data_IF_541269013893
#
_entry.id   IF_541269013893
#
_cell.length_a   1.000
_cell.length_b   1.000
_cell.length_c   1.000
_cell.angle_alpha   90.00
_cell.angle_beta   90.00
_cell.angle_gamma   90.00
#
_symmetry.space_group_name_H-M   'P 1'
#
loop_
_entity.id
_entity.type
_entity.pdbx_description
1 polymer ?
#
# COMPACT_ATOMS: atom_id res chain seq x y z
N UNK A 1 7.08 10.41 -15.06
CA UNK A 1 6.49 9.44 -14.96
C UNK A 1 7.08 7.80 -14.04
N UNK A 2 7.97 7.57 -14.91
CA UNK A 2 8.66 6.33 -14.49
C UNK A 2 8.80 6.48 -13.61
N UNK A 3 10.25 7.15 -12.75
CA UNK A 3 10.68 7.67 -11.33
C UNK A 3 9.54 7.74 -10.73
N UNK A 4 8.55 8.12 -10.54
CA UNK A 4 6.97 7.92 -9.32
C UNK A 4 6.51 6.98 -9.69
N UNK A 5 6.25 6.33 -10.84
CA UNK A 5 5.79 5.21 -10.82
C UNK A 5 6.86 3.77 -10.47
N UNK A 6 7.77 4.07 -10.53
CA UNK A 6 8.58 2.91 -9.19
C UNK A 6 9.23 3.53 -8.87
N UNK A 7 8.56 4.56 -7.69
CA UNK A 7 9.03 5.30 -6.15
C UNK A 7 7.29 4.67 -5.84
N UNK A 8 6.12 4.47 -6.75
CA UNK A 8 5.39 4.32 -5.48
C UNK A 8 5.29 2.58 -5.44
N UNK A 9 5.82 1.46 -6.50
CA UNK A 9 5.49 0.41 -5.78
C UNK A 9 6.73 0.06 -5.08
N UNK A 10 7.94 0.80 -5.04
CA UNK A 10 9.26 0.67 -4.16
C UNK A 10 8.95 1.24 -2.90
N UNK A 11 8.20 2.23 -2.58
CA UNK A 11 7.51 3.11 -1.45
C UNK A 11 6.42 1.58 -0.73
N UNK A 12 6.04 0.98 -1.49
CA UNK A 12 4.94 0.32 -1.08
C UNK A 12 5.93 -0.96 -0.55
N UNK A 13 6.37 -1.25 -0.69
CA UNK A 13 7.24 -2.69 -0.48
C UNK A 13 8.30 -2.50 0.33
N UNK A 14 8.96 -1.17 0.38
CA UNK A 14 9.61 -0.48 1.28
C UNK A 14 8.82 -0.41 2.76
N UNK A 15 7.53 0.29 2.96
CA UNK A 15 7.23 0.41 4.01
C UNK A 15 6.33 -0.85 4.50
N UNK A 16 5.73 -1.49 3.79
CA UNK A 16 6.06 -3.03 4.27
C UNK A 16 6.83 -3.88 5.05
N UNK A 17 7.59 -4.23 4.52
CA UNK A 17 8.66 -4.54 5.20
C UNK A 17 9.27 -4.47 6.03
N UNK A 18 9.54 -2.93 6.04
CA UNK A 18 10.25 -2.10 7.46
C UNK A 18 9.18 -1.74 8.29
N UNK A 19 7.57 -2.41 8.55
CA UNK A 19 6.55 -2.23 9.28
C UNK A 19 6.86 -3.76 9.82
N UNK A 20 6.83 -4.49 8.96
CA UNK A 20 6.35 -5.73 9.42
C UNK A 20 7.91 -5.91 10.46
N UNK A 21 8.49 -5.37 10.65
CA UNK A 21 9.65 -5.33 11.86
C UNK A 21 8.72 -5.30 12.97
N UNK A 22 7.98 -4.69 13.09
CA UNK A 22 7.69 -4.15 14.85
C UNK A 22 5.94 -4.11 14.59
N UNK A 23 5.79 -4.44 13.75
CA UNK A 23 3.87 -4.58 13.47
C UNK A 23 3.68 -5.19 14.90
N UNK A 24 2.38 -4.47 15.31
CA UNK A 24 1.81 -5.39 16.56
C UNK A 24 2.35 -4.64 18.21
N UNK A 25 3.36 -3.50 17.96
CA UNK A 25 4.23 -3.02 18.99
C UNK A 25 3.52 -2.11 19.61
N UNK A 26 3.75 -1.78 20.17
CA UNK A 26 3.19 -0.48 21.28
C UNK A 26 4.30 1.10 20.66
N UNK A 27 3.96 2.13 20.15
CA UNK A 27 4.91 3.16 20.11
C UNK A 27 6.41 3.30 21.22
N UNK A 28 5.72 2.46 22.71
CA UNK A 28 7.36 2.46 23.50
C UNK A 28 7.75 1.03 23.18
N UNK A 29 7.58 0.64 22.85
CA UNK A 29 7.87 -0.73 22.67
C UNK A 29 9.14 -0.39 21.47
N UNK A 30 8.70 0.36 19.85
CA UNK A 30 9.22 0.50 19.42
C UNK A 30 10.00 1.57 19.78
N UNK A 31 10.40 2.89 20.23
CA UNK A 31 11.22 3.59 20.33
C UNK A 31 12.50 3.00 21.39
N UNK A 32 11.97 2.36 21.81
CA UNK A 32 13.44 1.10 22.90
C UNK A 32 14.02 0.59 22.76
N UNK A 33 13.57 0.44 21.43
CA UNK A 33 14.45 -1.19 20.26
C UNK A 33 14.67 -0.02 18.49
N UNK A 34 14.21 0.67 18.62
CA UNK A 34 14.37 1.72 17.79
C UNK A 34 14.88 3.31 17.98
N UNK A 35 15.52 3.62 18.80
CA UNK A 35 15.81 5.33 19.31
C UNK A 35 15.28 6.17 18.26
N UNK A 36 16.23 5.47 17.24
CA UNK A 36 16.51 6.71 15.80
C UNK A 36 15.64 6.78 15.06
N UNK A 37 14.23 5.55 14.99
CA UNK A 37 13.17 4.98 14.32
C UNK A 37 13.90 3.35 13.29
N UNK A 38 13.21 3.13 12.78
CA UNK A 38 12.87 1.82 11.89
C UNK A 38 13.68 2.19 10.93
N UNK A 39 14.46 2.32 10.75
CA UNK A 39 15.47 2.57 9.15
C UNK A 39 15.97 1.78 7.94
N UNK A 40 16.35 0.42 8.55
CA UNK A 40 17.04 -0.23 7.90
C UNK A 40 15.89 -1.25 7.76
N UNK A 41 15.69 -2.09 6.46
CA UNK A 41 15.17 -3.36 6.20
C UNK A 41 16.39 -4.52 7.14
N UNK A 42 16.03 -5.69 7.90
CA UNK A 42 16.39 -6.42 8.40
C UNK A 42 15.99 -7.71 8.32
N UNK A 43 16.88 -8.73 8.83
CA UNK A 43 16.24 -9.74 9.14
C UNK A 43 15.23 -10.08 10.54
N UNK A 44 14.04 -10.97 10.39
CA UNK A 44 13.55 -10.91 11.94
C UNK A 44 12.16 -10.19 11.83
N UNK A 45 11.70 -9.46 12.93
CA UNK A 45 10.50 -8.97 13.08
C UNK A 45 9.17 -10.17 13.25
N UNK A 46 8.24 -9.23 13.35
CA UNK A 46 7.38 -9.86 14.00
C UNK A 46 6.89 -11.36 13.36
N UNK A 47 7.37 -11.50 12.22
CA UNK A 47 6.96 -12.36 11.44
C UNK A 47 8.42 -13.46 10.90
N UNK A 48 9.10 -12.93 11.53
CA UNK A 48 11.14 -13.84 11.13
C UNK A 48 10.71 -13.82 9.71
N UNK A 49 10.67 -12.53 9.24
CA UNK A 49 11.17 -12.66 7.32
C UNK A 49 12.64 -12.31 6.92
N UNK A 50 13.05 -12.35 6.09
CA UNK A 50 14.16 -11.85 5.39
C UNK A 50 14.32 -10.13 4.60
N UNK A 51 15.21 -9.91 5.04
CA UNK A 51 15.41 -8.35 4.48
C UNK A 51 14.79 -8.38 3.45
N UNK A 52 13.05 -7.12 3.42
CA UNK A 52 12.36 -6.59 2.33
C UNK A 52 11.86 -7.99 1.79
N UNK A 53 11.26 -9.05 2.28
CA UNK A 53 10.38 -9.94 2.25
C UNK A 53 8.88 -9.36 2.28
N UNK A 54 7.71 -9.44 1.21
CA UNK A 54 6.64 -8.59 1.52
C UNK A 54 5.52 -9.57 2.42
N UNK A 55 4.86 -9.05 2.88
CA UNK A 55 3.43 -9.54 3.76
C UNK A 55 2.41 -9.91 2.72
N UNK A 56 1.15 -9.68 3.32
CA UNK A 56 0.00 -10.15 2.26
C UNK A 56 -0.42 -8.57 1.57
N UNK A 57 -0.16 -7.98 2.34
CA UNK A 57 -0.30 -6.24 1.31
C UNK A 57 0.89 -6.44 -0.03
N UNK A 58 1.98 -6.30 0.16
CA UNK A 58 2.66 -5.76 -0.79
C UNK A 58 2.88 -7.79 -2.23
N UNK A 59 2.77 -8.92 -1.22
CA UNK A 59 2.20 -9.77 -2.00
C UNK A 59 0.94 -9.88 -2.80
N UNK A 60 0.01 -9.72 -2.40
CA UNK A 60 -1.03 -9.24 -3.40
C UNK A 60 -1.23 -8.18 -4.29
N UNK A 61 -0.58 -7.06 -3.70
CA UNK A 61 0.16 -6.19 -4.81
C UNK A 61 0.28 -6.51 -6.30
N UNK A 62 1.72 -7.25 -5.77
CA UNK A 62 2.30 -7.32 -6.87
C UNK A 62 1.71 -8.52 -8.11
N UNK A 63 0.43 -9.37 -7.57
CA UNK A 63 0.09 -9.99 -8.36
C UNK A 63 -1.31 -9.30 -9.09
N UNK A 64 -1.58 -8.30 -8.72
CA UNK A 64 -2.27 -7.16 -9.27
C UNK A 64 -1.78 -6.53 -10.15
N UNK A 65 -0.75 -6.34 -10.16
CA UNK A 65 0.53 -5.37 -10.92
C UNK A 65 0.95 -6.06 -12.11
N UNK A 66 1.13 -7.63 -11.71
CA UNK A 66 1.49 -8.68 -12.55
C UNK A 66 -0.49 -8.94 -13.61
N UNK A 67 -0.83 -9.06 -13.14
CA UNK A 67 -2.64 -9.47 -13.90
C UNK A 67 -2.50 -7.78 -14.90
N UNK A 68 -2.19 -6.78 -14.13
CA UNK A 68 -2.74 -5.26 -14.98
C UNK A 68 -1.80 -6.07 -15.91
N UNK A 69 -0.54 -5.59 -16.12
CA UNK A 69 0.39 -5.69 -17.21
C UNK A 69 -0.06 -7.20 -17.82
N UNK A 70 -0.23 -8.13 -17.76
CA UNK A 70 -0.35 -9.60 -18.29
C UNK A 70 -1.77 -8.64 -19.56
N UNK A 71 -2.84 -8.74 -19.02
CA UNK A 71 -4.10 -8.38 -19.17
C UNK A 71 -4.07 -7.17 -20.12
N UNK A 72 -3.62 -6.02 -19.74
CA UNK A 72 -3.50 -4.34 -20.09
C UNK A 72 -4.98 -3.93 -20.14
N UNK A 73 -5.69 -4.64 -18.80
CA UNK A 73 -6.89 -4.01 -18.15
C UNK A 73 -7.30 -4.40 -17.13
N UNK A 74 -7.95 -3.32 -16.27
CA UNK A 74 -8.52 -3.95 -15.34
C UNK A 74 -9.86 -4.78 -15.64
N UNK A 75 -9.58 -6.55 -14.72
CA UNK A 75 -10.92 -6.95 -14.89
C UNK A 75 -10.85 -7.42 -13.44
N UNK A 76 -11.94 -7.50 -12.66
CA UNK A 76 -12.52 -7.47 -11.65
C UNK A 76 -12.42 -9.32 -11.03
N UNK A 77 -12.78 -10.04 -12.07
CA UNK A 77 -12.92 -11.15 -12.12
C UNK A 77 -11.06 -12.11 -12.09
N UNK A 78 -10.43 -11.44 -12.99
CA UNK A 78 -9.09 -11.88 -13.06
C UNK A 78 -7.99 -11.24 -11.88
N UNK A 79 -8.72 -10.41 -11.06
CA UNK A 79 -8.12 -9.69 -9.63
C UNK A 79 -8.18 -10.67 -8.43
N UNK A 80 -9.83 -11.56 -8.55
CA UNK A 80 -9.89 -12.24 -7.42
C UNK A 80 -9.72 -13.40 -8.00
N UNK A 81 -8.67 -14.34 -8.72
CA UNK A 81 -8.46 -15.37 -9.37
C UNK A 81 -7.15 -15.62 -8.88
N UNK A 82 -5.75 -13.89 -8.71
CA UNK A 82 -5.05 -13.61 -8.40
C UNK A 82 -5.25 -13.86 -7.24
N UNK A 83 -6.07 -13.10 -6.12
CA UNK A 83 -5.85 -12.91 -4.67
C UNK A 83 -6.26 -14.75 -4.34
N UNK A 84 -7.32 -15.43 -5.32
CA UNK A 84 -7.67 -16.46 -4.35
C UNK A 84 -6.68 -17.75 -4.90
N UNK A 85 -5.73 -17.40 -5.96
CA UNK A 85 -4.69 -18.28 -5.73
C UNK A 85 -3.38 -17.83 -4.82
N UNK A 86 -3.33 -16.68 -4.33
CA UNK A 86 -2.43 -15.95 -3.21
C UNK A 86 -2.89 -16.62 -1.72
N UNK A 87 -4.13 -16.71 -1.72
CA UNK A 87 -4.80 -17.12 -0.50
C UNK A 87 -4.75 -18.56 -0.17
N UNK A 88 -4.92 -19.54 -1.20
CA UNK A 88 -4.37 -20.94 -1.67
C UNK A 88 -2.92 -21.22 -1.65
N UNK A 89 -2.14 -20.17 -1.73
CA UNK A 89 -0.48 -20.16 -1.20
C UNK A 89 -0.28 -20.52 -0.09
N UNK A 90 -0.95 -20.46 1.21
CA UNK A 90 -0.51 -21.01 2.41
C UNK A 90 0.26 -19.21 2.76
N UNK A 91 -0.45 -18.11 2.71
CA UNK A 91 0.22 -16.94 3.18
C UNK A 91 0.30 -17.27 4.44
N UNK A 92 1.86 -16.40 5.58
CA UNK A 92 2.08 -16.81 6.38
C UNK A 92 1.61 -15.23 7.35
N UNK A 93 1.09 -14.25 6.78
CA UNK A 93 0.30 -13.69 7.30
C UNK A 93 -1.19 -13.78 6.31
N UNK A 94 -2.35 -13.19 6.51
CA UNK A 94 -3.59 -12.90 6.36
C UNK A 94 -4.72 -12.52 6.71
N UNK A 95 -5.04 -10.51 6.61
CA UNK A 95 -6.27 -10.37 7.08
C UNK A 95 -7.64 -11.10 7.22
N UNK A 96 -8.12 -11.18 8.18
CA UNK A 96 -9.52 -11.90 8.57
C UNK A 96 -10.83 -11.35 7.27
N UNK A 97 -10.63 -10.02 7.24
CA UNK A 97 -12.04 -9.40 5.71
C UNK A 97 -11.48 -10.14 4.45
N UNK A 98 -10.18 -10.10 4.02
CA UNK A 98 -9.99 -10.31 3.05
C UNK A 98 -10.08 -12.18 2.55
N UNK A 99 -9.11 -13.03 3.88
CA UNK A 99 -9.86 -14.21 3.88
C UNK A 99 -11.31 -14.51 3.17
N UNK A 100 -12.07 -13.65 4.71
CA UNK A 100 -13.89 -14.12 4.43
C UNK A 100 -14.27 -13.76 3.07
N UNK A 101 -14.13 -12.57 2.67
CA UNK A 101 -14.53 -12.12 1.18
C UNK A 101 -13.88 -12.83 0.22
N UNK A 102 -13.03 -13.98 0.08
CA UNK A 102 -12.23 -14.41 -0.95
C UNK A 102 -12.82 -15.94 -0.78
N UNK A 103 -13.18 -16.40 -0.04
CA UNK A 103 -13.86 -17.50 0.30
C UNK A 103 -15.48 -17.26 0.13
N UNK A 104 -15.98 -16.23 -0.43
CA UNK A 104 -17.06 -15.77 -0.67
C UNK A 104 -18.00 -15.04 0.30
N UNK A 105 -18.07 -14.54 1.60
CA UNK A 105 -18.37 -14.57 2.90
C UNK A 105 -18.25 -12.60 3.12
N UNK A 106 -18.05 -11.85 2.08
CA UNK A 106 -17.62 -10.49 2.58
C UNK A 106 -18.38 -10.16 3.98
N UNK A 107 -17.68 -9.45 4.45
CA UNK A 107 -18.45 -9.00 5.73
C UNK A 107 -19.00 -7.10 5.50
N UNK A 108 -19.81 -6.60 4.79
CA UNK A 108 -20.13 -5.79 4.63
C UNK A 108 -19.85 -4.49 5.64
N UNK A 109 -19.95 -4.80 6.97
CA UNK A 109 -20.03 -4.19 8.06
C UNK A 109 -17.92 -3.76 8.64
N UNK A 110 -17.49 -4.20 7.65
CA UNK A 110 -15.90 -4.64 8.24
C UNK A 110 -15.33 -2.57 7.41
N UNK A 111 -14.93 -2.17 7.77
CA UNK A 111 -13.84 -1.07 7.37
C UNK A 111 -12.80 -1.41 7.61
N UNK A 112 -11.86 -2.66 7.36
CA UNK A 112 -10.33 -2.93 7.16
C UNK A 112 -9.86 -2.16 6.50
N UNK A 113 -8.17 -2.09 6.28
CA UNK A 113 -7.51 -1.38 5.34
C UNK A 113 -7.05 -2.55 4.26
N UNK A 114 -7.03 -3.81 4.33
CA UNK A 114 -6.97 -4.51 3.43
C UNK A 114 -7.50 -4.71 2.47
N UNK A 115 -7.96 -3.39 1.62
CA UNK A 115 -8.54 -3.28 0.41
C UNK A 115 -7.60 -2.32 -0.21
N UNK A 116 -6.82 -1.69 0.58
CA UNK A 116 -6.33 -0.24 0.63
C UNK A 116 -4.93 -0.58 0.18
N UNK A 117 -4.71 -1.63 1.16
CA UNK A 117 -2.49 -1.94 1.19
C UNK A 117 -2.57 -2.62 -0.07
N UNK A 118 -3.29 -3.18 -0.97
CA UNK A 118 -2.97 -3.96 -2.21
C UNK A 118 -2.81 -3.26 -3.32
N UNK A 119 -3.87 -2.20 -3.46
CA UNK A 119 -4.08 -1.63 -4.70
C UNK A 119 -3.55 -0.32 -5.40
N UNK A 120 -2.16 0.26 -5.09
CA UNK A 120 -1.78 1.09 -5.39
C UNK A 120 -0.69 0.67 -7.04
N UNK A 121 -0.81 -0.45 -7.62
CA UNK A 121 -0.70 -0.95 -8.80
C UNK A 121 -1.59 -0.76 -9.86
N UNK A 122 -3.13 -0.07 -9.41
CA UNK A 122 -3.92 -0.11 -9.76
C UNK A 122 -4.31 1.43 -10.64
N UNK A 123 -3.86 2.17 -9.33
CA UNK A 123 -3.11 3.98 -9.51
C UNK A 123 -2.11 3.71 -10.61
N UNK A 124 -1.19 3.18 -10.72
CA UNK A 124 0.24 3.32 -11.38
C UNK A 124 -0.15 3.21 -13.01
N UNK A 125 -0.92 1.77 -13.01
CA UNK A 125 -1.63 1.70 -14.20
C UNK A 125 -2.53 2.60 -14.87
N UNK A 126 -3.36 2.97 -14.03
CA UNK A 126 -4.44 4.28 -14.13
C UNK A 126 -4.12 5.40 -14.43
N UNK A 127 -2.64 5.85 -14.42
CA UNK A 127 -2.18 6.87 -14.73
C UNK A 127 -2.57 7.27 -15.79
N UNK A 128 -2.42 6.56 -16.54
CA UNK A 128 -3.01 6.76 -18.78
C UNK A 128 -4.21 7.04 -18.77
N UNK A 129 -5.31 7.10 -17.88
CA UNK A 129 -6.86 7.13 -17.52
C UNK A 129 -7.19 8.11 -17.38
N UNK A 130 -8.72 8.26 -17.56
CA UNK A 130 -9.49 9.34 -16.72
C UNK A 130 -9.66 9.23 -15.05
N UNK A 131 -9.50 9.84 -14.27
CA UNK A 131 -9.61 9.18 -12.99
C UNK A 131 -10.96 8.92 -12.30
N UNK A 132 -12.10 9.13 -13.21
CA UNK A 132 -13.07 8.38 -12.96
C UNK A 132 -13.01 7.17 -13.14
N UNK A 133 -12.86 6.71 -14.39
CA UNK A 133 -12.17 4.99 -14.40
C UNK A 133 -11.50 4.67 -13.69
N UNK A 134 -10.23 5.18 -13.25
CA UNK A 134 -9.88 4.54 -11.91
C UNK A 134 -10.23 4.22 -10.62
N UNK A 135 -11.47 5.25 -10.02
CA UNK A 135 -11.85 5.42 -9.23
C UNK A 135 -12.88 4.29 -9.16
N UNK A 136 -13.52 3.91 -10.28
CA UNK A 136 -14.37 2.97 -10.44
C UNK A 136 -13.58 1.31 -10.52
N UNK A 137 -12.69 1.50 -10.92
CA UNK A 137 -11.87 0.25 -10.97
C UNK A 137 -10.98 0.44 -9.45
N UNK A 138 -10.99 0.98 -8.78
CA UNK A 138 -10.45 1.14 -7.56
C UNK A 138 -11.72 0.11 -6.28
N UNK A 139 -13.07 1.18 -6.68
CA UNK A 139 -14.25 0.05 -6.12
C UNK A 139 -14.31 -0.73 -5.93
N UNK A 140 -14.43 -1.26 -7.36
CA UNK A 140 -14.38 -2.70 -7.56
C UNK A 140 -13.59 -3.67 -7.12
N UNK A 141 -12.47 -3.38 -7.21
CA UNK A 141 -11.00 -4.01 -6.66
C UNK A 141 -11.42 -4.27 -4.92
N UNK A 142 -11.78 -3.04 -4.85
CA UNK A 142 -12.15 -3.39 -2.78
C UNK A 142 -13.91 -3.57 -2.73
N UNK A 143 -14.43 -3.54 -3.59
CA UNK A 143 -15.32 -4.53 -3.40
C UNK A 143 -15.47 -5.98 -3.55
N UNK A 144 -14.27 -6.86 -4.33
CA UNK A 144 -14.24 -8.20 -3.75
C UNK A 144 -13.84 -8.74 -2.52
N UNK A 145 -13.33 -7.98 -1.82
CA UNK A 145 -12.98 -7.91 -0.07
C UNK A 145 -13.98 -7.61 0.70
N UNK A 146 -14.07 -6.53 0.69
CA UNK A 146 -14.38 -4.81 1.25
C UNK A 146 -15.32 -4.21 0.94
N UNK A 147 -16.46 -4.93 0.81
CA UNK A 147 -17.54 -4.27 -0.11
C UNK A 147 -18.42 -3.19 1.30
N UNK A 148 -17.70 -2.26 1.82
CA UNK A 148 -18.20 -1.27 2.89
C UNK A 148 -17.81 0.00 1.84
N UNK A 149 -18.66 0.84 1.80
CA UNK A 149 -18.59 1.80 1.06
C UNK A 149 -17.52 2.97 1.45
N UNK A 150 -17.27 3.02 2.45
CA UNK A 150 -15.74 3.85 3.13
C UNK A 150 -15.07 3.19 2.57
N UNK A 151 -14.41 1.57 2.25
CA UNK A 151 -13.70 1.19 1.68
C UNK A 151 -13.56 1.51 0.91
N UNK A 152 -14.29 1.42 -0.32
CA UNK A 152 -14.27 1.42 -1.41
C UNK A 152 -14.17 3.01 -1.88
N UNK A 153 -14.61 3.81 -1.29
CA UNK A 153 -14.36 5.20 -1.67
C UNK A 153 -12.74 5.98 -1.22
N UNK A 154 -12.50 5.42 0.06
CA UNK A 154 -11.18 5.66 0.11
C UNK A 154 -10.24 4.79 -1.00
N UNK A 155 -10.58 3.58 -0.92
CA UNK A 155 -9.70 3.54 -2.07
C UNK A 155 -9.24 3.70 -3.75
N UNK A 156 -11.00 4.22 -3.95
CA UNK A 156 -11.09 5.27 -5.26
C UNK A 156 -10.12 6.76 -5.06
N UNK A 157 -10.32 7.25 -4.00
CA UNK A 157 -9.21 8.78 -3.95
C UNK A 157 -7.84 8.54 -3.78
N UNK A 158 -7.61 7.13 -2.67
CA UNK A 158 -5.91 6.92 -2.82
C UNK A 158 -5.66 6.46 -4.11
N UNK A 159 -6.54 5.86 -5.06
CA UNK A 159 -5.83 5.16 -6.53
C UNK A 159 -5.74 6.20 -6.92
N UNK A 160 -6.71 7.37 -7.49
CA UNK A 160 -6.85 8.84 -8.21
C UNK A 160 -5.58 9.21 -7.83
N UNK A 161 -5.26 9.67 -6.54
CA UNK A 161 -4.17 10.35 -5.96
C UNK A 161 -3.15 10.23 -6.78
N UNK A 162 -2.78 8.44 -6.45
CA UNK A 162 -1.22 7.56 -7.22
C UNK A 162 -1.41 8.39 -8.71
N UNK A 163 -2.10 7.65 -9.09
CA UNK A 163 -2.83 8.20 -10.38
C UNK A 163 -2.32 9.73 -11.11
N UNK A 164 -3.08 11.13 -10.63
CA UNK A 164 -2.47 11.94 -10.79
C UNK A 164 -1.47 12.46 -10.60
N UNK A 165 -0.61 12.23 -9.01
CA UNK A 165 0.94 11.93 -9.05
C UNK A 165 1.88 11.91 -10.12
N UNK A 166 1.53 10.75 -10.39
CA UNK A 166 2.54 10.03 -11.64
C UNK A 166 2.64 10.38 -12.64
N UNK A 167 1.46 11.39 -13.35
CA UNK A 167 1.56 11.86 -14.62
C UNK A 167 1.41 13.25 -14.58
N UNK A 168 1.11 13.78 -12.97
CA UNK A 168 1.41 15.66 -13.04
C UNK A 168 2.62 15.92 -11.86
N UNK A 169 3.28 16.73 -12.37
CA UNK A 169 3.88 17.31 -11.39
C UNK A 169 3.56 18.09 -10.12
N UNK A 170 2.90 17.81 -9.29
CA UNK A 170 1.91 18.33 -8.16
C UNK A 170 3.20 18.33 -6.75
N UNK A 171 2.98 19.14 -6.15
CA UNK A 171 3.85 19.61 -4.76
C UNK A 171 2.85 18.54 -3.81
N UNK A 172 3.09 18.32 -2.76
CA UNK A 172 1.98 17.66 -1.78
C UNK A 172 0.79 18.34 -1.01
N UNK A 173 1.00 19.58 -0.86
CA UNK A 173 -0.18 20.22 -0.54
C UNK A 173 -0.95 20.25 -2.01
N UNK A 174 -0.31 20.47 -3.00
CA UNK A 174 -1.49 20.66 -4.16
C UNK A 174 -2.44 19.12 -4.88
N UNK A 175 -1.79 17.97 -4.17
CA UNK A 175 -2.22 16.66 -4.76
C UNK A 175 -3.40 16.44 -3.12
N UNK A 176 -3.41 16.83 -2.04
CA UNK A 176 -4.01 16.82 -1.01
C UNK A 176 -4.75 18.31 -1.11
N UNK A 177 -5.21 18.62 -1.60
CA UNK A 177 -6.71 19.72 -2.26
C UNK A 177 -7.25 18.74 -3.24
N UNK A 178 -6.19 18.29 -4.13
CA UNK A 178 -6.94 17.66 -5.11
C UNK A 178 -8.15 16.45 -4.80
N UNK A 179 -7.39 15.69 -3.76
CA UNK A 179 -8.14 14.76 -3.45
C UNK A 179 -8.98 14.87 -2.45
N UNK A 180 -9.04 15.96 -1.76
CA UNK A 180 -9.96 16.78 -0.62
C UNK A 180 -11.48 16.92 -1.97
N UNK A 181 -10.84 17.93 -2.86
CA UNK A 181 -12.10 18.50 -3.88
C UNK A 181 -12.96 16.97 -4.45
N UNK A 182 -12.54 16.23 -5.02
CA UNK A 182 -12.62 14.98 -5.59
C UNK A 182 -13.29 14.14 -4.37
N UNK A 183 -13.14 14.39 -3.20
CA UNK A 183 -13.97 13.40 -2.09
C UNK A 183 -15.53 14.60 -1.97
N UNK A 184 -15.53 15.78 -2.52
CA UNK A 184 -16.79 16.58 -2.05
C UNK A 184 -17.51 16.08 -3.38
N UNK A 185 -16.71 15.96 -4.82
CA UNK A 185 -17.21 15.92 -6.36
C UNK A 185 -17.83 14.39 -6.25
N UNK A 186 -17.08 13.66 -5.30
CA UNK A 186 -17.72 12.26 -5.37
C UNK A 186 -18.48 12.28 -4.05
N UNK A 187 -19.21 12.55 -3.83
CA UNK A 187 -20.01 12.83 -2.23
C UNK A 187 -19.72 11.59 -1.50
N UNK A 188 -18.89 11.69 -0.96
CA UNK A 188 -18.11 10.37 -0.02
C UNK A 188 -18.82 10.47 1.48
N UNK A 189 -18.47 9.11 2.01
CA UNK A 189 -19.45 8.90 3.25
C UNK A 189 -18.51 10.35 4.12
N UNK A 190 -19.63 10.86 5.19
CA UNK A 190 -19.34 12.01 5.91
C UNK A 190 -17.71 11.95 7.04
N UNK A 191 -17.60 10.49 7.66
CA UNK A 191 -16.64 10.10 7.96
C UNK A 191 -15.37 10.18 7.12
N UNK A 192 -15.37 9.70 6.10
CA UNK A 192 -13.78 9.69 5.36
C UNK A 192 -14.03 11.04 4.71
N UNK A 193 -14.89 11.87 4.73
CA UNK A 193 -14.35 13.51 4.53
C UNK A 193 -14.27 14.12 5.63
N UNK A 194 -14.22 13.53 7.01
CA UNK A 194 -13.80 14.57 8.53
C UNK A 194 -12.54 14.05 8.36
N UNK A 195 -12.33 12.89 8.37
CA UNK A 195 -10.32 12.77 8.25
C UNK A 195 -9.98 13.02 7.05
N UNK A 196 -10.11 13.05 6.02
CA UNK A 196 -9.66 14.06 5.02
C UNK A 196 -9.23 15.50 5.76
N UNK A 197 -10.07 16.27 6.25
CA UNK A 197 -9.98 17.49 6.74
C UNK A 197 -8.83 17.59 7.74
N UNK A 198 -9.31 16.60 8.31
CA UNK A 198 -8.14 16.68 9.88
C UNK A 198 -7.58 15.97 9.60
N UNK A 199 -7.03 15.22 8.83
CA UNK A 199 -5.45 15.11 7.91
C UNK A 199 -4.16 16.49 7.78
N UNK A 200 -5.44 17.95 7.63
CA UNK A 200 -3.97 19.07 7.50
C UNK A 200 -3.69 19.45 8.47
N UNK A 201 -4.42 19.02 9.88
CA UNK A 201 -3.77 19.40 11.16
C UNK A 201 -2.95 18.23 12.48
N UNK A 202 -3.93 17.12 12.08
CA UNK A 202 -3.27 16.35 13.12
C UNK A 202 -3.43 14.68 12.40
N UNK A 203 -2.24 13.98 12.97
CA UNK A 203 -2.59 12.58 12.42
C UNK A 203 -3.70 11.70 12.99
N UNK A 204 -4.01 10.66 13.00
CA UNK A 204 -4.73 9.49 13.93
C UNK A 204 -4.28 9.65 14.89
N UNK A 205 -5.49 9.71 15.41
CA UNK A 205 -5.53 9.94 17.92
C UNK A 205 -4.91 8.78 17.84
N UNK A 206 -5.38 7.18 17.24
CA UNK A 206 -5.03 5.97 17.95
C UNK A 206 -4.83 5.22 16.65
N UNK A 207 -3.31 4.65 16.83
CA UNK A 207 -3.32 3.35 15.81
C UNK A 207 -3.12 2.11 16.33
N UNK A 208 -3.53 2.24 18.00
CA UNK A 208 -3.40 0.79 18.51
C UNK A 208 -4.77 0.35 18.50
N UNK A 209 -5.82 1.19 18.88
CA UNK A 209 -7.37 0.60 18.86
C UNK A 209 -7.80 0.47 17.37
N UNK A 210 -8.45 -0.49 17.11
CA UNK A 210 -8.72 -0.46 15.57
C UNK A 210 -7.54 -0.40 14.15
N UNK A 211 -6.48 -0.71 15.20
CA UNK A 211 -5.25 -0.50 14.45
C UNK A 211 -5.21 -1.14 12.97
N UNK A 212 -6.17 -1.88 12.45
CA UNK A 212 -6.58 -1.84 10.61
C UNK A 212 -7.56 -1.34 10.13
N UNK A 213 -8.20 -0.30 10.81
CA UNK A 213 -9.39 0.69 9.84
C UNK A 213 -9.10 1.45 8.90
N UNK A 214 -9.46 1.12 7.90
CA UNK A 214 -9.12 2.50 6.51
C UNK A 214 -9.03 3.96 6.82
N UNK A 215 -9.82 4.09 7.96
CA UNK A 215 -9.52 5.75 8.08
C UNK A 215 -8.35 6.16 8.82
N UNK A 216 -7.84 4.91 9.68
CA UNK A 216 -6.69 5.37 10.32
C UNK A 216 -5.19 5.28 8.95
N UNK A 217 -5.40 4.42 8.31
CA UNK A 217 -4.41 4.41 7.09
C UNK A 217 -4.50 5.70 6.23
N UNK A 218 -5.68 6.00 6.04
CA UNK A 218 -5.70 7.13 4.89
C UNK A 218 -5.34 7.73 5.80
N UNK A 219 -5.89 8.63 6.48
CA UNK A 219 -5.60 9.90 7.27
C UNK A 219 -4.04 10.32 7.62
N UNK A 220 -3.40 9.02 8.25
CA UNK A 220 -1.89 8.71 8.22
C UNK A 220 -1.03 8.99 6.58
N UNK A 221 -1.31 8.33 6.24
CA UNK A 221 -1.12 8.29 4.74
C UNK A 221 -1.18 10.09 4.17
N UNK A 222 -2.33 10.80 4.14
CA UNK A 222 -2.88 12.41 4.13
C UNK A 222 -1.95 13.26 4.64
N UNK A 223 -1.94 12.78 6.09
CA UNK A 223 -0.73 13.85 7.59
C UNK A 223 0.75 13.49 6.76
N UNK A 224 0.96 12.76 6.76
CA UNK A 224 2.57 12.29 5.96
C UNK A 224 2.74 12.90 5.12
N UNK A 225 2.09 13.05 3.78
CA UNK A 225 1.59 13.76 3.00
C UNK A 225 2.29 15.48 2.78
N UNK A 226 1.57 15.95 3.79
CA UNK A 226 1.80 17.05 4.06
C UNK A 226 2.55 17.46 5.05
N UNK A 227 2.90 16.79 5.69
CA UNK A 227 3.86 17.29 6.87
C UNK A 227 5.44 16.58 7.22
N UNK A 228 5.75 16.07 5.95
CA UNK A 228 6.64 15.04 6.30
C UNK A 228 7.87 15.87 5.40
N UNK A 229 9.15 15.79 6.03
CA UNK A 229 10.23 16.58 5.49
C UNK A 229 10.75 15.81 3.99
N UNK A 230 10.42 14.37 3.97
CA UNK A 230 10.88 13.68 2.51
C UNK A 230 10.17 12.29 2.90
N UNK A 231 10.36 11.56 1.53
CA UNK A 231 9.80 10.12 1.76
C UNK A 231 10.02 9.59 2.89
N UNK A 232 11.40 8.96 3.34
CA UNK A 232 12.23 8.48 4.35
C UNK A 232 11.45 8.74 5.77
N UNK A 233 11.35 9.74 6.50
CA UNK A 233 10.80 10.32 7.30
C UNK A 233 8.79 10.14 7.40
N UNK A 234 8.65 10.42 6.52
CA UNK A 234 6.69 10.05 6.41
C UNK A 234 6.75 8.58 6.42
N UNK A 235 7.48 7.72 5.76
CA UNK A 235 7.27 6.19 6.40
C UNK A 235 7.95 5.55 7.68
N UNK A 236 8.96 6.68 8.12
CA UNK A 236 9.52 5.98 9.45
C UNK A 236 8.59 6.61 10.67
N UNK A 237 8.24 7.88 10.61
CA UNK A 237 7.42 8.49 11.64
C UNK A 237 5.96 7.16 11.79
N UNK A 238 5.38 6.95 10.25
CA UNK A 238 4.10 6.24 10.14
C UNK A 238 4.61 4.86 11.30
N UNK A 239 6.07 4.19 11.39
CA UNK A 239 6.20 3.18 11.42
C UNK A 239 5.93 3.22 13.03
N UNK A 240 6.54 4.40 13.44
CA UNK A 240 6.79 4.73 15.08
C UNK A 240 5.56 5.02 15.68
N UNK A 241 4.17 4.88 15.26
CA UNK A 241 3.22 5.05 15.67
C UNK A 241 2.54 3.82 16.69
N UNK A 242 3.57 2.35 16.10
CA UNK A 242 2.80 1.23 16.15
C UNK A 242 1.56 0.53 15.86
N UNK A 243 1.11 -0.38 15.93
CA UNK A 243 -0.04 -1.01 15.82
C UNK A 243 -0.03 -1.84 14.24
N UNK A 244 -0.90 -1.58 13.54
CA UNK A 244 -0.59 -2.16 12.17
C UNK A 244 0.41 -1.32 11.34
N UNK A 245 2.04 -1.64 11.91
CA UNK A 245 3.24 -0.53 11.19
C UNK A 245 3.02 -1.29 9.32
N UNK A 246 2.81 -2.01 9.35
CA UNK A 246 3.41 -2.69 7.82
C UNK A 246 2.52 -2.09 6.99
N UNK A 247 1.25 -2.52 6.78
CA UNK A 247 0.22 -1.54 6.44
C UNK A 247 -0.31 0.19 6.31
N UNK A 248 -0.11 0.13 7.76
CA UNK A 248 0.37 1.75 7.35
C UNK A 248 1.39 2.40 6.03
N UNK A 249 2.39 1.81 6.58
CA UNK A 249 3.25 1.88 6.16
C UNK A 249 3.27 1.88 4.29
N UNK A 250 2.81 0.97 4.35
CA UNK A 250 3.23 0.47 2.57
C UNK A 250 1.85 1.16 2.17
N UNK A 251 0.91 1.51 2.41
CA UNK A 251 -0.17 2.68 2.07
C UNK A 251 0.77 4.39 1.97
N UNK A 252 1.19 4.65 3.24
CA UNK A 252 1.88 5.82 3.47
C UNK A 252 3.29 5.71 2.05
N UNK A 253 3.79 4.74 1.98
CA UNK A 253 5.28 4.32 1.20
C UNK A 253 4.41 4.60 0.17
N UNK A 254 3.68 4.29 -0.52
CA UNK A 254 2.91 4.15 -2.06
C UNK A 254 2.18 5.63 -2.22
N UNK A 255 1.88 6.34 -1.24
CA UNK A 255 1.60 7.71 -1.86
C UNK A 255 3.12 8.66 -2.09
N UNK A 256 3.20 8.67 -0.97
CA UNK A 256 4.67 9.31 -1.12
C UNK A 256 5.40 8.83 -2.07
N UNK A 257 6.02 7.96 -2.26
CA UNK A 257 6.23 7.15 -3.39
C UNK A 257 6.12 7.70 -5.14
N UNK A 258 4.63 7.50 -4.84
CA UNK A 258 4.14 8.20 -6.00
C UNK A 258 4.22 9.83 -6.54
N UNK A 259 4.76 10.39 -5.14
CA UNK A 259 5.07 12.16 -5.30
C UNK A 259 6.78 12.25 -5.47
N UNK A 260 7.08 11.59 -4.71
CA UNK A 260 9.03 11.79 -4.43
C UNK A 260 10.05 10.92 -5.79
N UNK A 261 9.44 9.94 -6.21
CA UNK A 261 9.69 9.17 -7.16
C UNK A 261 10.93 8.38 -6.19
N UNK A 262 11.58 7.49 -7.32
CA UNK A 262 12.48 6.66 -7.20
C UNK A 262 13.66 6.98 -6.04
N UNK A 263 13.68 8.50 -6.74
CA UNK A 263 15.12 8.84 -6.26
C UNK A 263 15.52 9.26 -4.53
N UNK A 264 14.06 9.24 -3.84
CA UNK A 264 13.67 9.87 -2.61
C UNK A 264 13.65 8.43 -1.69
N UNK A 265 14.07 7.38 -2.35
CA UNK A 265 13.96 5.87 -1.72
C UNK A 265 15.48 5.81 -1.59
N UNK A 266 15.70 5.24 0.03
CA UNK A 266 17.23 4.55 0.81
C UNK A 266 17.34 4.02 0.09
N UNK A 267 18.90 3.79 -0.44
CA UNK A 267 19.53 2.92 -0.93
C UNK A 267 19.55 1.60 -0.28
N UNK A 268 19.55 1.50 0.81
CA UNK A 268 19.39 0.47 1.62
C UNK A 268 18.34 -0.72 1.83
N UNK A 269 17.47 0.05 1.39
CA UNK A 269 15.91 -0.17 0.68
C UNK A 269 15.65 -0.89 -0.50
N UNK A 270 16.10 -0.25 -1.54
CA UNK A 270 16.27 -0.56 -2.51
C UNK A 270 17.12 -2.10 -3.31
N UNK A 271 17.96 -1.87 -2.67
CA UNK A 271 19.05 -2.64 -2.70
C UNK A 271 18.54 -3.78 -2.31
N UNK A 272 17.88 -4.17 -1.06
CA UNK A 272 17.11 -5.27 -0.15
C UNK A 272 16.62 -6.05 -0.69
N UNK A 273 15.26 -4.83 -1.62
CA UNK A 273 13.96 -5.41 -2.12
C UNK A 273 14.78 -6.24 -3.29
N UNK A 274 15.60 -5.42 -4.05
CA UNK A 274 16.26 -6.18 -5.14
C UNK A 274 16.69 -7.68 -5.45
N UNK A 275 17.05 -7.64 -3.62
CA UNK A 275 18.09 -9.03 -3.63
C UNK A 275 17.34 -9.86 -2.89
N UNK A 276 16.20 -9.62 -2.00
CA UNK A 276 15.35 -10.36 -1.64
C UNK A 276 14.74 -11.39 -2.46
N UNK A 277 14.97 -13.00 -1.94
CA UNK A 277 14.36 -14.54 -2.76
C UNK A 277 14.48 -15.00 -1.51
N UNK A 278 12.78 -15.40 -0.90
CA UNK A 278 12.34 -15.94 -0.06
C UNK A 278 12.08 -17.68 -0.46
N UNK A 279 13.43 -18.22 -0.81
CA UNK A 279 13.44 -19.35 -1.51
C UNK A 279 13.73 -20.37 -0.30
N UNK A 280 13.25 -21.29 -0.37
CA UNK A 280 13.06 -22.88 0.20
C UNK A 280 14.20 -23.42 0.60
N UNK A 281 14.94 -23.83 1.69
CA UNK A 281 16.28 -24.29 2.12
C UNK A 281 17.26 -23.15 1.73
N UNK A 282 17.04 -22.08 1.72
CA UNK A 282 18.06 -20.86 1.99
C UNK A 282 18.36 -20.30 3.50
N UNK A 283 19.37 -20.33 3.68
CA UNK A 283 19.76 -19.63 4.96
C UNK A 283 18.49 -18.56 5.68
N UNK A 284 18.13 -18.41 6.69
CA UNK A 284 17.04 -17.16 7.87
C UNK A 284 15.94 -17.27 6.72
N UNK A 285 15.40 -18.20 5.37
CA UNK A 285 14.01 -17.79 5.31
C UNK A 285 13.34 -18.91 5.98
N UNK A 286 12.36 -18.13 7.02
CA UNK A 286 11.27 -19.26 7.55
C UNK A 286 9.81 -19.65 6.79
N UNK A 287 9.99 -18.37 5.38
CA UNK A 287 8.21 -18.21 5.18
C UNK A 287 9.05 -18.42 3.77
N UNK A 288 9.23 -19.69 2.90
CA UNK A 288 9.45 -19.70 1.44
C UNK A 288 8.26 -19.24 0.76
N UNK A 289 8.06 -18.30 -0.25
CA UNK A 289 7.45 -18.12 -0.71
C UNK A 289 8.18 -18.08 -2.55
N UNK A 290 6.24 -18.19 -3.43
CA UNK A 290 6.82 -18.66 -4.55
C UNK A 290 7.25 -17.27 -5.25
N UNK A 291 7.91 -17.38 -6.66
CA UNK A 291 8.70 -16.39 -7.05
C UNK A 291 8.05 -15.38 -7.77
N UNK A 292 6.67 -15.23 -8.04
CA UNK A 292 5.54 -14.31 -8.36
C UNK A 292 5.41 -12.95 -7.14
N UNK A 293 5.71 -13.53 -5.77
CA UNK A 293 5.48 -12.68 -5.22
C UNK A 293 6.99 -12.21 -4.36
N UNK A 294 8.16 -12.27 -4.91
CA UNK A 294 9.26 -11.53 -4.85
C UNK A 294 9.25 -10.34 -5.79
N UNK A 295 9.99 -9.25 -4.28
CA UNK A 295 10.31 -8.05 -4.58
C UNK A 295 11.26 -7.75 -5.94
N UNK A 296 11.87 -8.71 -6.82
CA UNK A 296 13.21 -8.60 -6.85
C UNK A 296 13.41 -7.83 -8.58
N UNK A 297 12.13 -8.09 -9.02
CA UNK A 297 11.75 -7.09 -10.34
C UNK A 297 10.66 -6.00 -10.57
N UNK A 298 10.55 -5.15 -9.38
CA UNK A 298 9.96 -4.08 -8.92
C UNK A 298 9.89 -3.00 -9.71
N UNK A 299 11.41 -2.51 -10.28
CA UNK A 299 11.40 -1.66 -11.27
C UNK A 299 10.84 -1.91 -12.60
N UNK A 300 11.28 -2.80 -13.02
CA UNK A 300 10.82 -3.33 -14.28
C UNK A 300 9.25 -3.03 -14.59
N UNK A 301 8.66 -3.94 -13.30
CA UNK A 301 7.12 -4.33 -13.06
C UNK A 301 6.41 -3.48 -13.03
N UNK A 302 6.88 -2.08 -12.30
CA UNK A 302 6.68 -0.45 -12.11
C UNK A 302 6.47 0.41 -13.59
N UNK A 303 7.44 0.45 -14.14
CA UNK A 303 7.57 0.44 -15.60
C UNK A 303 7.01 -0.04 -16.82
N UNK A 304 6.45 -1.22 -16.68
CA UNK A 304 5.60 -2.04 -17.18
C UNK A 304 4.41 -1.83 -17.12
N UNK A 305 3.89 -1.43 -15.98
CA UNK A 305 2.64 -0.95 -15.36
C UNK A 305 2.53 0.27 -15.65
N UNK A 306 3.22 1.54 -15.66
CA UNK A 306 2.96 2.43 -16.58
C UNK A 306 2.55 2.86 -18.06
N UNK A 307 3.61 1.68 -18.65
CA UNK A 307 3.76 1.54 -20.68
C UNK A 307 2.76 0.69 -20.90
N UNK A 308 1.93 -0.38 -20.61
CA UNK A 308 1.37 -1.26 -21.16
C UNK A 308 -0.04 -0.56 -21.59
N UNK A 309 -0.05 -1.00 -23.26
CA UNK A 309 -1.06 -0.27 -24.01
C UNK A 309 -2.23 -0.89 -23.75
N UNK A 310 -3.43 -1.08 -23.69
CA UNK A 310 -4.64 -1.75 -23.77
C UNK A 310 -4.28 -2.43 -25.50
N UNK A 311 -4.65 -3.44 -25.44
CA UNK A 311 -4.55 -4.22 -26.82
C UNK A 311 -5.88 -3.99 -27.14
#
# INVERSE_FOLDING_TARGET
MISRAQGCLLGQLAGDALGGLVEFQSPEEIRRSYPKGVRDLADGGTWNTIAGQPTDDSEMALLLARMLVKNGSYDPEAARKEYQYWLNSDPFDCGMTISAGLQGNPDSNSQANGAMMRVSPLGIFGARFALNQVAEWAMQDAALTHPNLICQQANALFTMGIAHSITSVCEANELYKSIRQWAVDLPVETKLLDIIDRAVNEPPADYIHQQGWVLIAFQNALYQLIHSTNFEEGVVNTIMHGGDTDTNAAICGALLGAVYGREAIPAQWLNSLQNCRPEAGHPHVQHPRPKCFWPVDVLELAEELCLTVSI
#
